data_IF_717719517119
#
_entry.id   IF_717719517119
#
_cell.length_a   1.000
_cell.length_b   1.000
_cell.length_c   1.000
_cell.angle_alpha   90.00
_cell.angle_beta   90.00
_cell.angle_gamma   90.00
#
_symmetry.space_group_name_H-M   'P 1'
#
loop_
_entity.id
_entity.type
_entity.pdbx_description
1 polymer ?
#
# COMPACT_ATOMS: atom_id res chain seq x y z
N UNK A 1 25.75 3.98 25.30
CA UNK A 1 26.69 4.25 23.91
C UNK A 1 27.27 5.40 23.66
N UNK A 2 28.63 5.74 23.50
CA UNK A 2 29.13 6.41 23.08
C UNK A 2 29.54 6.95 21.40
N UNK A 3 29.00 7.87 21.38
CA UNK A 3 29.04 8.41 19.82
C UNK A 3 30.56 9.86 19.94
N UNK A 4 30.84 10.35 18.81
CA UNK A 4 31.73 11.38 18.30
C UNK A 4 30.52 12.37 17.94
N UNK A 5 30.97 13.63 18.31
CA UNK A 5 29.99 14.89 17.56
C UNK A 5 31.25 15.31 16.43
N UNK A 6 30.86 15.39 15.06
CA UNK A 6 31.30 16.26 13.99
C UNK A 6 30.68 17.65 13.48
N UNK A 7 31.62 18.24 13.54
CA UNK A 7 31.01 19.84 13.14
C UNK A 7 30.93 19.38 11.47
N UNK A 8 30.16 21.07 11.17
CA UNK A 8 29.99 20.14 9.37
C UNK A 8 31.40 20.80 8.84
N UNK A 9 32.54 21.64 9.46
CA UNK A 9 33.73 21.71 9.20
C UNK A 9 34.52 20.76 9.17
N UNK A 10 33.67 19.21 9.58
CA UNK A 10 34.72 18.43 9.87
C UNK A 10 35.44 18.24 10.89
N UNK A 11 35.94 19.04 12.15
CA UNK A 11 36.61 19.15 12.89
C UNK A 11 35.69 18.02 13.91
N UNK A 12 36.27 17.75 14.97
CA UNK A 12 35.84 16.90 15.81
C UNK A 12 35.51 17.96 16.93
N UNK A 13 34.09 17.74 17.71
CA UNK A 13 33.09 18.53 18.81
C UNK A 13 32.64 17.73 20.09
N UNK A 14 33.19 17.15 20.43
CA UNK A 14 33.29 15.85 21.63
C UNK A 14 32.55 14.60 21.35
N UNK A 15 31.88 14.56 22.33
CA UNK A 15 30.97 13.07 22.94
C UNK A 15 30.16 13.07 23.19
N UNK A 16 28.88 12.42 22.84
CA UNK A 16 27.53 12.43 23.58
C UNK A 16 27.69 10.90 23.59
N UNK A 17 27.14 10.41 25.16
CA UNK A 17 26.43 9.27 25.65
C UNK A 17 25.05 9.09 25.29
N UNK A 18 24.39 8.07 24.75
CA UNK A 18 23.25 7.81 24.19
C UNK A 18 22.92 6.66 25.31
N UNK A 19 21.55 6.36 25.56
CA UNK A 19 20.76 6.03 26.38
C UNK A 19 20.69 4.82 26.13
N UNK A 20 21.30 3.62 27.25
CA UNK A 20 21.23 1.80 26.51
C UNK A 20 19.95 1.12 26.29
N UNK A 21 18.50 1.98 26.82
CA UNK A 21 17.32 1.38 27.31
C UNK A 21 17.12 0.95 25.95
N UNK A 22 17.39 2.80 24.78
CA UNK A 22 16.97 2.77 23.31
C UNK A 22 17.68 1.97 21.78
N UNK A 23 19.14 2.44 22.26
CA UNK A 23 20.16 1.94 21.45
C UNK A 23 21.19 1.18 21.62
N UNK A 24 20.82 0.12 23.03
CA UNK A 24 21.52 -0.90 23.22
C UNK A 24 20.72 -2.51 23.06
N UNK A 25 19.53 -1.99 22.73
CA UNK A 25 18.44 -3.27 22.17
C UNK A 25 18.79 -4.23 21.58
N UNK A 26 19.28 -5.13 21.25
CA UNK A 26 18.84 -6.39 20.36
C UNK A 26 18.25 -5.97 19.13
N UNK A 27 18.63 -5.69 18.06
CA UNK A 27 17.89 -5.87 16.75
C UNK A 27 16.51 -7.04 16.19
N UNK A 28 15.15 -6.77 16.57
CA UNK A 28 14.12 -7.59 16.31
C UNK A 28 13.92 -7.72 14.91
N UNK A 29 14.56 -8.22 14.01
CA UNK A 29 14.53 -8.47 12.24
C UNK A 29 12.81 -8.57 11.83
N UNK A 30 12.25 -9.37 12.67
CA UNK A 30 10.77 -10.11 12.78
C UNK A 30 9.58 -8.66 12.76
N UNK A 31 9.89 -7.86 13.38
CA UNK A 31 9.47 -6.63 13.88
C UNK A 31 9.71 -5.54 13.01
N UNK A 32 10.82 -5.20 12.64
CA UNK A 32 11.35 -4.44 12.25
C UNK A 32 10.97 -4.02 10.39
N UNK A 33 11.10 -5.84 9.87
CA UNK A 33 10.02 -6.01 8.85
C UNK A 33 8.65 -5.59 8.92
N UNK A 34 8.38 -5.82 10.10
CA UNK A 34 6.16 -6.39 9.97
C UNK A 34 6.23 -4.74 10.00
N UNK A 35 6.82 -3.66 10.97
CA UNK A 35 6.30 -2.72 10.37
C UNK A 35 6.96 -1.51 9.48
N UNK A 36 7.64 -1.97 8.83
CA UNK A 36 8.34 -1.47 7.51
C UNK A 36 7.30 -1.56 6.53
N UNK A 37 7.02 -3.30 6.33
CA UNK A 37 5.24 -3.41 5.42
C UNK A 37 4.45 -2.70 5.74
N UNK A 38 3.87 -2.40 7.12
CA UNK A 38 2.86 -1.46 7.76
C UNK A 38 2.89 -0.33 7.08
N UNK A 39 4.07 0.47 7.47
CA UNK A 39 4.21 2.02 6.61
C UNK A 39 4.29 1.93 5.32
N UNK A 40 4.80 0.99 4.96
CA UNK A 40 4.58 1.03 2.98
C UNK A 40 3.14 0.82 2.50
N UNK A 41 2.43 -0.01 3.00
CA UNK A 41 0.97 -0.32 2.81
C UNK A 41 0.24 0.83 3.42
N UNK A 42 0.57 1.87 4.61
CA UNK A 42 -0.38 3.01 4.84
C UNK A 42 -0.17 4.13 3.74
N UNK A 43 1.14 4.32 3.34
CA UNK A 43 1.43 4.83 2.21
C UNK A 43 0.42 4.83 1.00
N UNK A 44 0.35 3.56 0.46
CA UNK A 44 -0.54 4.11 -0.30
C UNK A 44 -1.77 4.46 -0.48
N UNK A 45 -2.16 5.43 -1.27
CA UNK A 45 -3.45 6.38 -1.13
C UNK A 45 -4.79 5.12 -1.81
N UNK A 46 -4.56 4.08 -2.36
CA UNK A 46 -5.78 3.10 -2.61
C UNK A 46 -6.60 3.73 -3.54
N UNK A 47 -6.07 4.96 -4.40
CA UNK A 47 -7.16 5.25 -5.52
C UNK A 47 -7.55 4.64 -6.77
N UNK A 48 -7.60 3.32 -6.49
CA UNK A 48 -8.33 2.45 -7.55
C UNK A 48 -10.01 1.70 -7.79
N UNK A 49 -10.50 2.16 -9.12
CA UNK A 49 -11.99 2.01 -8.91
C UNK A 49 -11.82 1.08 -10.65
N UNK A 50 -13.02 0.52 -10.94
CA UNK A 50 -13.28 -0.10 -12.14
C UNK A 50 -15.04 0.13 -11.72
N UNK A 51 -15.41 -0.09 -12.98
CA UNK A 51 -17.37 -0.47 -12.91
C UNK A 51 -17.24 -1.10 -13.07
N UNK A 52 -18.37 -1.58 -12.15
CA UNK A 52 -18.83 -3.41 -12.06
C UNK A 52 -20.33 -2.96 -12.95
N UNK A 53 -20.73 -3.92 -13.32
CA UNK A 53 -22.01 -4.49 -14.37
C UNK A 53 -22.77 -3.27 -14.10
N UNK A 54 -23.30 -3.12 -13.09
CA UNK A 54 -24.66 -2.18 -12.65
C UNK A 54 -23.94 -0.39 -12.88
N UNK A 55 -23.04 0.04 -12.99
CA UNK A 55 -22.17 0.90 -13.13
C UNK A 55 -21.98 1.63 -14.77
N UNK A 56 -22.08 0.27 -15.71
CA UNK A 56 -21.79 0.96 -16.84
C UNK A 56 -23.39 1.40 -17.50
N UNK A 57 -23.77 2.49 -18.08
CA UNK A 57 -24.69 3.13 -18.85
C UNK A 57 -24.61 2.40 -19.74
N UNK A 58 -25.23 1.02 -19.63
CA UNK A 58 -25.88 0.41 -20.48
C UNK A 58 -27.29 -0.03 -20.61
N UNK A 59 -28.26 -0.73 -21.54
CA UNK A 59 -29.46 -1.57 -21.09
C UNK A 59 -29.20 -3.17 -20.33
N UNK A 60 -30.42 -2.46 -19.02
CA UNK A 60 -30.34 -3.79 -18.11
C UNK A 60 -31.19 -4.47 -18.64
N UNK A 61 -32.14 -4.09 -19.77
CA UNK A 61 -33.54 -4.98 -20.35
C UNK A 61 -32.07 -6.26 -20.92
N UNK A 62 -32.95 -7.21 -21.22
CA UNK A 62 -32.58 -8.48 -21.94
C UNK A 62 -32.21 -8.18 -23.49
N UNK A 63 -30.63 -8.59 -23.64
CA UNK A 63 -30.90 -7.72 -25.13
C UNK A 63 -31.83 -8.03 -26.82
N UNK A 64 -31.97 -9.37 -26.95
CA UNK A 64 -33.01 -9.43 -27.21
C UNK A 64 -33.85 -11.40 -26.78
N UNK A 65 -34.84 -11.70 -27.82
CA UNK A 65 -36.03 -12.93 -26.93
C UNK A 65 -34.95 -14.16 -27.08
N UNK A 66 -35.25 -14.86 -26.07
CA UNK A 66 -34.22 -16.11 -25.73
C UNK A 66 -34.27 -17.32 -26.75
N UNK A 67 -35.06 -17.43 -27.43
CA UNK A 67 -35.12 -17.88 -28.91
C UNK A 67 -35.98 -17.47 -30.18
N UNK A 68 -35.59 -17.94 -31.55
CA UNK A 68 -35.77 -16.79 -32.79
C UNK A 68 -34.89 -16.52 -33.64
N UNK A 69 -33.66 -16.11 -32.52
CA UNK A 69 -32.51 -14.98 -33.26
C UNK A 69 -31.70 -15.42 -33.49
N UNK A 70 -30.87 -16.84 -33.67
CA UNK A 70 -30.40 -17.42 -34.22
C UNK A 70 -28.72 -16.64 -33.74
N UNK A 71 -28.91 -16.25 -32.96
CA UNK A 71 -27.68 -15.99 -31.54
C UNK A 71 -27.20 -16.78 -30.20
N UNK A 72 -26.45 -16.62 -29.78
CA UNK A 72 -25.83 -17.33 -28.56
C UNK A 72 -27.19 -16.23 -27.47
N UNK A 73 -27.24 -17.30 -26.58
CA UNK A 73 -28.19 -16.62 -25.47
C UNK A 73 -27.58 -15.33 -24.74
N UNK A 74 -27.90 -14.46 -24.73
CA UNK A 74 -27.57 -13.20 -23.46
C UNK A 74 -28.63 -12.40 -22.80
N UNK A 75 -28.18 -11.66 -21.66
CA UNK A 75 -28.91 -11.12 -20.79
C UNK A 75 -28.81 -9.54 -21.22
N UNK A 76 -28.91 -8.75 -20.21
CA UNK A 76 -28.42 -7.57 -20.55
C UNK A 76 -26.95 -7.53 -20.74
N UNK A 77 -27.08 -6.23 -21.70
CA UNK A 77 -25.88 -5.73 -21.97
C UNK A 77 -25.02 -4.49 -21.26
N UNK A 78 -25.69 -4.50 -20.00
CA UNK A 78 -24.75 -3.89 -18.48
C UNK A 78 -23.97 -5.09 -18.36
#
# INVERSE_FOLDING_TARGET
MKLDITTLDGAGAGSVDLDETIFGLEPRADLLQRMVRWQLAKRQAGTHAVKNRSDVNRTRKKLYKQKGTGNARHGAAS
#
